data_IF_273682841519
#
_entry.id   IF_273682841519
#
_cell.length_a   1.000
_cell.length_b   1.000
_cell.length_c   1.000
_cell.angle_alpha   90.00
_cell.angle_beta   90.00
_cell.angle_gamma   90.00
#
_symmetry.space_group_name_H-M   'P 1'
#
loop_
_entity.id
_entity.type
_entity.pdbx_description
1 polymer ?
#
# COMPACT_ATOMS: atom_id res chain seq x y z
N UNK A 1 8.66 -15.80 6.91
CA UNK A 1 7.32 -15.84 6.54
C UNK A 1 7.18 -15.52 5.30
N UNK A 2 6.63 -15.72 4.07
CA UNK A 2 6.83 -15.60 2.93
C UNK A 2 6.28 -14.20 2.09
N UNK A 3 7.29 -13.11 1.92
CA UNK A 3 6.88 -12.05 1.59
C UNK A 3 5.27 -11.79 0.24
N UNK A 4 4.15 -11.30 0.17
CA UNK A 4 3.23 -11.24 -0.71
C UNK A 4 3.31 -9.93 -1.80
N UNK A 5 3.10 -10.09 -3.21
CA UNK A 5 3.32 -8.73 -3.97
C UNK A 5 1.77 -8.19 -3.55
N UNK A 6 1.68 -6.90 -3.23
CA UNK A 6 1.07 -5.82 -3.29
C UNK A 6 0.98 -4.84 -3.76
N UNK A 7 -0.77 -4.78 -4.72
CA UNK A 7 -0.77 -4.02 -5.72
C UNK A 7 -2.27 -2.67 -4.98
N UNK A 8 -1.43 -1.77 -4.65
CA UNK A 8 -2.45 -0.71 -4.16
C UNK A 8 -2.31 0.23 -5.93
N UNK A 9 -3.89 0.84 -5.86
CA UNK A 9 -4.35 1.70 -6.52
C UNK A 9 -3.61 3.35 -6.61
N UNK A 10 -3.43 4.06 -6.73
CA UNK A 10 -2.43 5.60 -6.47
C UNK A 10 -3.61 6.02 -5.63
N UNK A 11 -5.04 6.38 -5.82
CA UNK A 11 -5.86 6.77 -5.31
C UNK A 11 -5.97 6.43 -3.76
N UNK A 12 -6.08 5.06 -3.60
CA UNK A 12 -5.45 3.94 -2.50
C UNK A 12 -4.30 4.71 -1.56
N UNK A 13 -3.45 4.36 -2.16
CA UNK A 13 -2.12 4.71 -1.83
C UNK A 13 -1.83 5.88 -1.55
N UNK A 14 -2.25 7.28 -2.26
CA UNK A 14 -2.25 8.60 -1.81
C UNK A 14 -2.75 8.70 0.06
N UNK A 15 -4.30 7.98 0.01
CA UNK A 15 -5.31 8.20 1.14
C UNK A 15 -4.29 7.41 2.26
N UNK A 16 -3.83 6.35 2.09
CA UNK A 16 -2.93 5.80 3.15
C UNK A 16 -1.70 6.07 3.46
N UNK A 17 -1.29 7.19 2.42
CA UNK A 17 0.38 7.73 2.64
C UNK A 17 -0.39 8.95 3.70
N UNK A 18 -1.46 9.71 3.78
CA UNK A 18 -1.74 10.86 4.47
C UNK A 18 -2.68 10.06 5.81
N UNK A 19 -2.54 8.81 5.52
CA UNK A 19 -3.39 8.33 6.74
C UNK A 19 -2.17 8.23 8.13
N UNK A 20 -2.81 8.66 9.20
CA UNK A 20 -1.71 8.64 10.38
C UNK A 20 -1.70 7.61 11.35
N UNK A 21 -3.41 6.88 10.85
CA UNK A 21 -3.11 5.31 11.75
C UNK A 21 -2.70 4.38 11.17
N UNK A 22 -1.70 3.76 10.29
CA UNK A 22 -0.79 2.96 9.92
C UNK A 22 0.75 2.79 10.70
N UNK A 23 1.12 1.16 11.00
CA UNK A 23 2.12 0.49 11.16
C UNK A 23 3.45 1.54 11.28
N UNK A 24 4.69 1.62 11.00
CA UNK A 24 5.71 1.23 10.89
C UNK A 24 5.59 0.88 9.85
N UNK A 25 5.43 -0.48 10.11
CA UNK A 25 5.61 -1.91 8.69
C UNK A 25 4.68 -1.58 7.72
N UNK A 26 3.28 -0.63 7.49
CA UNK A 26 2.86 -0.56 6.52
C UNK A 26 3.29 0.64 5.75
N UNK A 27 3.76 1.55 6.62
CA UNK A 27 4.34 3.23 6.16
C UNK A 27 5.89 2.27 5.84
N UNK A 28 6.40 1.69 6.02
CA UNK A 28 7.76 0.73 5.15
C UNK A 28 7.20 0.16 4.09
N UNK A 29 6.37 -0.33 3.99
CA UNK A 29 5.61 -1.20 2.74
C UNK A 29 5.41 -0.07 1.83
N UNK A 30 4.40 0.80 1.48
CA UNK A 30 4.24 1.97 1.12
C UNK A 30 5.68 2.46 0.76
N UNK A 31 6.26 3.02 1.80
CA UNK A 31 7.89 3.84 0.75
C UNK A 31 8.64 2.68 0.23
N UNK A 32 8.83 1.81 0.57
CA UNK A 32 9.27 0.55 -0.61
C UNK A 32 8.77 -0.21 -1.40
N UNK A 33 7.40 0.77 -1.74
CA UNK A 33 6.75 0.62 -2.67
C UNK A 33 7.07 0.67 -4.18
N UNK A 34 7.21 0.36 -5.34
CA UNK A 34 7.38 1.20 -6.65
C UNK A 34 6.01 1.33 -6.81
N UNK A 35 6.38 2.77 -7.63
CA UNK A 35 5.35 3.46 -8.17
C UNK A 35 5.06 3.28 -9.93
N UNK A 36 4.39 2.56 -9.86
CA UNK A 36 3.99 2.34 -11.67
C UNK A 36 3.07 3.28 -11.90
N UNK A 37 3.34 3.85 -13.20
CA UNK A 37 2.54 5.08 -14.18
C UNK A 37 1.65 3.96 -15.00
N UNK A 38 0.38 4.53 -15.01
CA UNK A 38 -0.86 4.08 -16.11
C UNK A 38 -1.37 5.14 -16.54
N UNK A 39 -2.22 4.67 -17.81
CA UNK A 39 -2.61 6.07 -18.54
C UNK A 39 -3.72 7.00 -17.79
N UNK A 40 -4.17 6.40 -16.64
CA UNK A 40 -5.22 7.19 -15.63
C UNK A 40 -4.46 7.22 -14.46
N UNK A 41 -3.39 6.82 -14.55
CA UNK A 41 -3.27 6.72 -12.62
C UNK A 41 -1.61 6.16 -12.34
N UNK A 42 -1.54 6.06 -11.55
CA UNK A 42 -0.49 5.05 -10.95
C UNK A 42 -0.90 3.50 -9.60
N UNK A 43 -0.42 2.43 -9.70
CA UNK A 43 -0.57 1.11 -9.06
C UNK A 43 0.73 1.44 -8.36
N UNK A 44 1.11 1.27 -7.23
CA UNK A 44 2.09 1.07 -6.10
C UNK A 44 2.04 -0.37 -5.66
N UNK A 45 3.15 -0.81 -6.37
CA UNK A 45 3.74 -2.07 -6.46
C UNK A 45 4.50 -2.35 -5.27
N UNK A 46 4.25 -3.02 -4.16
CA UNK A 46 5.21 -3.31 -2.93
C UNK A 46 5.42 -4.92 -2.42
N UNK A 47 6.35 -5.26 -1.88
CA UNK A 47 6.44 -6.58 -1.11
C UNK A 47 6.35 -6.48 0.30
N UNK A 48 5.25 -7.21 0.53
CA UNK A 48 4.71 -6.97 2.45
C UNK A 48 4.60 -8.30 2.82
N UNK A 49 4.37 -8.55 4.01
CA UNK A 49 4.21 -9.71 4.69
C UNK A 49 2.52 -9.60 4.18
N UNK A 50 1.70 -11.16 4.51
CA UNK A 50 0.60 -11.06 3.65
C UNK A 50 -0.38 -9.97 5.05
N UNK A 51 0.14 -9.82 6.45
CA UNK A 51 -0.66 -9.30 7.48
C UNK A 51 -0.67 -8.04 7.43
N UNK A 52 0.26 -7.43 7.02
CA UNK A 52 0.69 -5.83 6.70
C UNK A 52 -0.06 -5.67 5.19
N UNK A 53 -0.10 -6.64 4.43
CA UNK A 53 -0.68 -6.39 2.94
C UNK A 53 -2.40 -6.39 3.23
N UNK A 54 -3.31 -7.15 4.73
CA UNK A 54 -4.30 -7.65 4.73
C UNK A 54 -4.65 -5.72 5.62
N UNK A 55 -3.89 -5.25 6.77
CA UNK A 55 -4.14 -3.91 7.06
C UNK A 55 -4.02 -2.80 6.07
N UNK A 56 -3.03 -3.10 5.04
CA UNK A 56 -3.59 -1.97 3.95
C UNK A 56 -4.81 -2.11 3.26
N UNK A 57 -5.22 -3.09 2.93
CA UNK A 57 -6.44 -3.33 2.18
C UNK A 57 -7.72 -2.70 3.50
N UNK A 58 -7.68 -3.09 4.46
CA UNK A 58 -8.81 -2.22 5.64
C UNK A 58 -8.52 -1.18 5.56
N UNK A 59 -7.40 -0.70 5.69
CA UNK A 59 -6.87 1.19 5.72
C UNK A 59 -7.56 1.50 4.39
N UNK A 60 -7.55 0.66 3.12
CA UNK A 60 -7.98 1.22 2.12
C UNK A 60 -9.73 1.52 1.78
N UNK A 61 -10.33 0.48 2.47
CA UNK A 61 -11.29 0.48 2.70
C UNK A 61 -12.04 1.55 3.25
N UNK A 62 -11.59 1.86 3.95
CA UNK A 62 -12.41 3.33 4.79
C UNK A 62 -12.40 4.69 4.38
N UNK A 63 -11.50 4.59 3.37
CA UNK A 63 -10.89 5.42 2.19
C UNK A 63 -11.94 6.36 1.48
#
# INVERSE_FOLDING_TARGET
>A
MKAVHVEIPGRAARHLADHTGLGEEEQHALQRGRTVRRDQGYTLHGTAVPEVHQALLAAAARA
#
